data_IF_459961280039
#
_entry.id   IF_459961280039
#
_cell.length_a   1.000
_cell.length_b   1.000
_cell.length_c   1.000
_cell.angle_alpha   90.00
_cell.angle_beta   90.00
_cell.angle_gamma   90.00
#
_symmetry.space_group_name_H-M   'P 1'
#
loop_
_entity.id
_entity.type
_entity.pdbx_description
1 polymer ?
#
# COMPACT_ATOMS: atom_id res chain seq x y z
N UNK A 1 23.11 6.00 17.08
CA UNK A 1 21.73 5.81 16.27
C UNK A 1 22.07 7.27 15.30
N UNK A 2 21.91 6.62 13.65
CA UNK A 2 21.94 7.74 12.70
C UNK A 2 21.18 8.67 12.77
N UNK A 3 21.35 10.23 12.95
CA UNK A 3 20.10 11.47 12.62
C UNK A 3 19.78 11.62 10.93
N UNK A 4 18.40 11.51 10.85
CA UNK A 4 17.78 11.41 9.30
C UNK A 4 18.20 12.49 8.57
N UNK A 5 18.83 13.28 7.67
CA UNK A 5 19.00 14.24 6.99
C UNK A 5 17.24 14.99 6.18
N UNK A 6 17.55 16.10 5.76
CA UNK A 6 15.73 16.66 5.23
C UNK A 6 16.02 15.94 3.99
N UNK A 7 16.81 15.19 3.29
CA UNK A 7 16.93 14.48 2.00
C UNK A 7 16.66 12.75 2.47
N UNK A 8 16.54 12.64 3.59
CA UNK A 8 16.51 10.80 3.80
C UNK A 8 15.16 11.08 3.84
N UNK A 9 14.60 12.15 4.60
CA UNK A 9 13.11 12.07 5.36
C UNK A 9 12.37 12.31 2.96
N UNK A 10 12.61 13.06 2.59
CA UNK A 10 12.03 13.62 1.51
C UNK A 10 12.23 12.50 0.13
N UNK A 11 12.93 11.79 0.08
CA UNK A 11 13.48 10.96 -0.71
C UNK A 11 12.82 9.51 -0.10
N UNK A 12 12.05 9.08 1.16
CA UNK A 12 11.69 7.88 1.61
C UNK A 12 10.64 7.47 0.90
N UNK A 13 10.51 8.11 -0.35
CA UNK A 13 9.10 7.63 -1.04
C UNK A 13 10.03 7.08 -2.43
N UNK A 14 10.97 7.38 -2.56
CA UNK A 14 12.19 6.78 -3.61
C UNK A 14 12.41 5.58 -3.67
N UNK A 15 12.43 4.50 -2.40
CA UNK A 15 12.34 3.18 -1.95
C UNK A 15 11.61 2.54 -2.92
N UNK A 16 12.69 1.75 -4.34
CA UNK A 16 12.06 0.49 -4.53
C UNK A 16 12.20 -0.93 -4.53
N UNK A 17 10.95 -1.32 -4.35
CA UNK A 17 10.98 -2.92 -3.50
C UNK A 17 10.90 -3.78 -4.98
N UNK A 18 11.25 -5.10 -5.16
CA UNK A 18 10.62 -5.57 -6.23
C UNK A 18 9.65 -6.43 -5.82
N UNK A 19 8.88 -7.42 -5.84
CA UNK A 19 7.79 -8.35 -5.61
C UNK A 19 7.44 -9.10 -6.76
N UNK A 20 7.49 -10.71 -6.46
CA UNK A 20 6.90 -11.48 -7.52
C UNK A 20 5.55 -11.52 -7.44
N UNK A 21 5.05 -11.82 -8.59
CA UNK A 21 3.57 -11.99 -9.00
C UNK A 21 3.30 -13.31 -9.37
N UNK A 22 3.23 -14.29 -8.31
CA UNK A 22 2.47 -15.83 -9.09
C UNK A 22 1.95 -15.65 -9.60
N UNK A 23 1.44 -15.08 -10.16
CA UNK A 23 -0.54 -15.62 -11.10
C UNK A 23 -0.02 -15.30 -12.26
N UNK A 24 1.45 -14.42 -12.41
CA UNK A 24 1.50 -13.83 -13.96
C UNK A 24 3.56 -14.29 -13.81
N UNK A 25 4.04 -15.14 -13.05
CA UNK A 25 5.25 -15.63 -12.69
C UNK A 25 6.12 -14.50 -13.34
N UNK A 26 5.96 -13.14 -12.72
CA UNK A 26 6.59 -12.35 -12.61
C UNK A 26 6.96 -11.51 -12.11
N UNK A 27 7.73 -10.43 -12.39
CA UNK A 27 8.21 -9.19 -11.21
C UNK A 27 7.17 -7.95 -11.70
N UNK A 28 7.06 -7.12 -10.59
CA UNK A 28 6.83 -5.86 -10.62
C UNK A 28 7.60 -4.96 -9.40
N UNK A 29 7.68 -3.43 -9.85
CA UNK A 29 8.52 -2.70 -8.74
C UNK A 29 7.15 -2.01 -8.18
N UNK A 30 7.70 -1.83 -6.96
CA UNK A 30 6.35 -0.88 -6.19
C UNK A 30 7.54 0.21 -5.39
N UNK A 31 6.71 1.38 -4.56
CA UNK A 31 6.89 2.24 -3.52
C UNK A 31 6.24 2.64 -2.71
N UNK A 32 7.09 2.72 -1.50
CA UNK A 32 5.74 3.42 -0.38
C UNK A 32 5.18 4.29 -0.90
N UNK A 33 3.49 4.65 -0.44
CA UNK A 33 2.97 5.72 -0.56
C UNK A 33 3.48 6.82 0.27
N UNK A 34 3.31 8.25 -0.21
CA UNK A 34 3.49 9.56 0.61
C UNK A 34 2.35 9.70 1.88
N UNK A 35 2.91 10.87 2.62
CA UNK A 35 1.04 11.01 3.50
C UNK A 35 0.10 11.49 2.71
N UNK A 36 0.63 12.27 2.23
CA UNK A 36 -0.36 12.91 1.00
C UNK A 36 -1.20 12.15 0.18
N UNK A 37 -0.96 11.24 -0.23
CA UNK A 37 -1.43 10.06 -1.50
C UNK A 37 -2.43 9.12 -0.34
N UNK A 38 -1.61 8.87 1.06
CA UNK A 38 -2.54 7.98 1.58
C UNK A 38 -3.70 8.94 2.26
N UNK A 39 -3.74 10.01 2.08
CA UNK A 39 -4.80 11.14 2.92
C UNK A 39 -6.10 10.99 1.66
N UNK A 40 -5.82 11.26 0.54
CA UNK A 40 -5.95 10.96 -0.68
C UNK A 40 -6.97 9.42 -1.03
N UNK A 41 -6.51 8.49 -1.13
CA UNK A 41 -6.95 7.35 -0.71
C UNK A 41 -7.96 7.41 0.32
N UNK A 42 -7.57 7.68 1.55
CA UNK A 42 -8.29 7.61 2.54
C UNK A 42 -9.83 8.33 2.76
N UNK A 43 -9.28 9.75 2.05
CA UNK A 43 -10.81 10.55 2.00
C UNK A 43 -11.23 10.44 1.11
N UNK A 44 -11.51 9.80 -0.29
CA UNK A 44 -12.16 8.70 -1.62
C UNK A 44 -13.02 7.89 -0.96
N UNK A 45 -12.18 7.00 0.45
CA UNK A 45 -13.44 6.22 0.69
C UNK A 45 -14.40 6.50 1.73
N UNK A 46 -14.18 7.62 2.48
CA UNK A 46 -15.08 7.72 3.65
C UNK A 46 -15.23 6.76 4.76
N UNK A 47 -14.97 7.64 5.63
CA UNK A 47 -15.23 6.79 6.85
C UNK A 47 -13.62 6.46 8.03
N UNK A 48 -12.94 7.14 8.26
CA UNK A 48 -11.94 6.64 9.26
C UNK A 48 -11.89 6.97 10.48
N UNK A 49 -11.40 6.22 11.46
CA UNK A 49 -11.23 6.84 12.73
C UNK A 49 -9.73 6.37 12.99
N UNK A 50 -8.73 7.09 13.58
CA UNK A 50 -7.49 6.54 14.07
C UNK A 50 -7.89 6.16 15.04
N UNK A 51 -6.98 5.23 15.21
CA UNK A 51 -6.80 4.68 16.84
C UNK A 51 -5.93 5.52 17.71
N UNK A 52 -5.60 4.86 18.95
CA UNK A 52 -5.35 6.21 19.80
C UNK A 52 -3.87 6.08 19.77
N UNK A 53 -2.91 5.27 18.68
CA UNK A 53 -1.89 4.92 18.68
C UNK A 53 -1.56 6.13 16.95
N UNK A 54 -2.67 6.40 16.88
CA UNK A 54 -2.38 7.26 15.80
C UNK A 54 -2.32 6.74 14.04
N UNK A 55 -2.28 4.81 14.24
CA UNK A 55 -2.84 4.27 13.40
C UNK A 55 -4.14 4.45 12.51
N UNK A 56 -4.52 4.15 11.28
CA UNK A 56 -5.38 4.39 10.70
C UNK A 56 -6.32 2.95 10.90
N UNK A 57 -7.46 2.91 11.52
CA UNK A 57 -8.84 1.82 11.87
C UNK A 57 -9.37 1.34 10.68
N UNK A 58 -8.72 0.47 9.89
CA UNK A 58 -9.28 0.06 8.91
C UNK A 58 -10.18 -1.78 8.96
N UNK A 59 -10.33 -1.56 10.44
CA UNK A 59 -11.07 -2.46 10.29
C UNK A 59 -12.94 -2.40 10.28
N UNK A 60 -13.37 -1.40 10.77
CA UNK A 60 -15.06 -0.61 10.48
C UNK A 60 -15.21 -0.56 9.18
N UNK A 61 -14.29 -0.50 8.26
CA UNK A 61 -14.81 -0.81 6.83
C UNK A 61 -15.20 -1.51 6.54
N UNK A 62 -16.58 -1.41 5.63
CA UNK A 62 -17.37 -2.72 4.48
C UNK A 62 -15.92 -3.01 3.53
N UNK A 63 -15.85 -4.72 3.17
CA UNK A 63 -15.25 -5.09 2.18
C UNK A 63 -15.20 -4.36 0.99
N UNK A 64 -15.98 -3.96 0.48
CA UNK A 64 -15.99 -2.79 -0.76
C UNK A 64 -15.35 -2.22 -0.68
N UNK A 65 -14.96 -1.03 0.18
CA UNK A 65 -14.32 0.03 0.71
C UNK A 65 -12.65 -0.32 1.05
N UNK A 66 -12.71 -1.46 1.35
CA UNK A 66 -10.99 -2.35 1.77
C UNK A 66 -10.73 -2.71 0.52
N UNK A 67 -11.28 -3.24 -0.54
CA UNK A 67 -10.67 -3.57 -2.05
C UNK A 67 -10.66 -2.35 -2.33
N UNK A 68 -11.11 -1.26 -2.69
CA UNK A 68 -11.11 0.01 -3.15
C UNK A 68 -9.98 0.67 -2.90
N UNK A 69 -9.69 1.11 -1.01
CA UNK A 69 -8.29 1.34 -0.76
C UNK A 69 -7.00 0.06 -1.47
N UNK A 70 -7.34 -0.95 -1.43
CA UNK A 70 -6.05 -1.89 -1.81
C UNK A 70 -6.15 -1.25 -3.17
N UNK A 71 -6.95 -1.30 -4.17
CA UNK A 71 -6.70 -1.05 -5.32
C UNK A 71 -5.94 0.38 -5.74
N UNK A 72 -6.36 1.80 -5.28
CA UNK A 72 -5.88 2.90 -5.28
C UNK A 72 -4.46 2.84 -4.46
N UNK A 73 -4.05 2.50 -3.53
CA UNK A 73 -2.68 1.80 -3.00
C UNK A 73 -1.73 1.36 -4.21
N UNK A 74 -2.32 0.20 -4.71
CA UNK A 74 -1.41 -0.26 -5.63
C UNK A 74 -1.36 0.75 -7.29
N UNK A 75 -2.32 1.17 -7.40
CA UNK A 75 -1.96 2.31 -8.56
C UNK A 75 -1.09 3.42 -8.36
N UNK A 76 -1.13 3.70 -6.66
CA UNK A 76 -0.12 5.13 -6.68
C UNK A 76 1.03 4.46 -6.84
N UNK A 77 1.13 2.93 -5.60
CA UNK A 77 2.72 2.99 -5.25
C UNK A 77 3.28 1.72 -6.71
N UNK A 78 2.59 1.35 -7.44
CA UNK A 78 3.31 0.54 -8.84
C UNK A 78 4.09 1.36 -9.91
N UNK A 79 5.42 1.19 -10.14
CA UNK A 79 6.50 1.64 -10.75
C UNK A 79 6.42 1.35 -12.14
N UNK A 80 6.77 -0.02 -11.77
CA UNK A 80 6.88 -1.09 -13.62
C UNK A 80 6.10 -1.32 -13.21
N UNK A 81 5.42 -2.33 -13.64
CA UNK A 81 4.59 -1.41 -14.65
C UNK A 81 3.81 -0.27 -14.49
N UNK A 82 3.66 1.08 -14.86
CA UNK A 82 3.02 2.32 -14.52
C UNK A 82 1.59 1.75 -14.94
N UNK A 83 0.77 2.00 -13.64
CA UNK A 83 -0.81 1.70 -14.41
C UNK A 83 -1.69 2.67 -13.95
N UNK A 84 -3.05 3.03 -14.63
CA UNK A 84 -4.00 3.65 -14.03
C UNK A 84 -4.84 3.03 -13.07
N UNK A 85 -5.77 3.32 -12.56
CA UNK A 85 -6.27 2.78 -11.58
C UNK A 85 -7.47 1.75 -12.21
N UNK A 86 -8.09 2.08 -13.70
CA UNK A 86 -8.58 1.65 -14.31
C UNK A 86 -7.70 0.68 -15.12
N UNK A 87 -7.04 0.47 -15.20
CA UNK A 87 -5.96 -0.68 -15.58
C UNK A 87 -5.93 -1.52 -14.62
N UNK A 88 -5.44 -1.55 -13.61
CA UNK A 88 -5.06 -1.82 -12.39
C UNK A 88 -6.42 -2.65 -12.36
N UNK A 89 -7.92 -1.70 -12.20
CA UNK A 89 -8.93 -2.82 -12.51
C UNK A 89 -9.15 -3.71 -13.56
N UNK A 90 -8.27 -3.77 -14.27
CA UNK A 90 -9.12 -4.80 -15.33
C UNK A 90 -7.37 -6.06 -15.17
N UNK A 91 -6.43 -5.91 -13.89
CA UNK A 91 -5.98 -7.05 -13.75
C UNK A 91 -6.38 -8.40 -13.23
N UNK A 92 -6.11 -9.47 -13.08
CA UNK A 92 -6.33 -10.63 -12.85
C UNK A 92 -6.84 -10.76 -10.81
N UNK A 93 -8.20 -11.04 -11.04
CA UNK A 93 -8.78 -11.10 -9.69
C UNK A 93 -7.29 -11.68 -8.70
N UNK A 94 -7.64 -10.98 -7.41
CA UNK A 94 -6.43 -10.93 -6.58
C UNK A 94 -5.49 -10.44 -6.30
N UNK A 95 -4.98 -10.13 -7.83
CA UNK A 95 -3.75 -9.26 -8.19
C UNK A 95 -3.46 -7.37 -7.40
N UNK A 96 -4.65 -6.63 -7.94
CA UNK A 96 -4.56 -5.35 -7.32
C UNK A 96 -4.57 -5.37 -5.53
N UNK A 97 -5.26 -6.85 -5.24
CA UNK A 97 -5.24 -6.62 -3.61
C UNK A 97 -3.69 -7.04 -3.20
N UNK A 98 -3.25 -7.75 -3.47
CA UNK A 98 -1.95 -8.40 -3.05
C UNK A 98 -0.93 -7.12 -3.65
N UNK A 99 -1.11 -6.22 -4.27
CA UNK A 99 0.00 -5.04 -4.45
C UNK A 99 -0.40 -4.12 -3.84
N UNK A 100 -1.93 -4.04 -3.96
CA UNK A 100 -1.70 -2.94 -2.77
C UNK A 100 -1.71 -3.16 -1.31
N UNK A 101 -1.85 -4.39 -0.86
CA UNK A 101 -1.28 -4.72 0.94
C UNK A 101 0.24 -5.00 0.84
N UNK A 102 1.07 -4.79 -0.33
CA UNK A 102 2.42 -4.69 -0.32
C UNK A 102 2.78 -3.96 -0.36
N UNK A 103 2.03 -2.61 -0.75
CA UNK A 103 2.00 -1.39 -0.95
C UNK A 103 2.03 -0.31 0.62
N UNK A 104 0.98 -0.88 0.93
CA UNK A 104 1.01 -0.42 2.35
C UNK A 104 1.37 -0.66 3.97
N UNK A 105 1.83 -2.45 3.84
CA UNK A 105 3.45 -2.75 4.41
C UNK A 105 4.09 -2.06 4.12
N UNK A 106 4.93 -1.92 3.22
CA UNK A 106 6.17 -1.07 3.12
C UNK A 106 6.07 0.79 3.26
N UNK A 107 4.69 1.15 3.66
CA UNK A 107 4.14 2.59 3.77
C UNK A 107 4.26 2.38 5.20
N UNK A 108 4.42 1.31 6.28
CA UNK A 108 4.34 1.13 7.43
C UNK A 108 2.81 1.49 8.09
N UNK A 109 1.60 0.60 7.16
CA UNK A 109 0.41 1.14 7.82
C UNK A 109 -0.23 -0.10 8.50
N UNK A 110 0.01 -1.32 7.95
CA UNK A 110 0.20 -2.53 8.23
C UNK A 110 1.32 -3.45 8.28
N UNK A 111 1.14 -4.58 9.67
CA UNK A 111 2.49 -4.95 10.08
C UNK A 111 3.01 -6.18 8.96
N UNK A 112 3.92 -6.56 8.13
CA UNK A 112 4.37 -7.31 7.62
C UNK A 112 3.73 -8.62 7.48
N UNK A 113 3.20 -9.46 6.59
CA UNK A 113 2.92 -10.52 6.77
C UNK A 113 3.60 -11.90 7.85
N UNK A 114 4.60 -11.05 7.35
CA UNK A 114 5.71 -12.51 8.11
C UNK A 114 5.63 -12.22 9.69
N UNK A 115 5.63 -10.88 10.43
CA UNK A 115 4.86 -10.75 11.77
C UNK A 115 4.14 -11.45 12.12
N UNK A 116 3.18 -11.82 11.02
CA UNK A 116 1.22 -11.92 11.81
C UNK A 116 1.35 -13.62 11.82
N UNK A 117 2.33 -14.30 11.11
CA UNK A 117 2.61 -15.60 10.98
C UNK A 117 2.99 -15.99 12.58
N UNK A 118 3.92 -15.33 12.91
CA UNK A 118 4.72 -15.52 14.05
C UNK A 118 3.87 -15.48 15.74
N UNK A 119 2.40 -15.16 15.31
CA UNK A 119 1.73 -14.70 16.41
C UNK A 119 0.25 -15.40 16.34
N UNK A 120 0.75 -16.82 15.50
CA UNK A 120 -0.51 -17.61 15.50
C UNK A 120 0.09 -19.09 16.35
#
# INVERSE_FOLDING_TARGET
>A
MRILTKEDILKGKEKRVTIHIPEYDADVIIRPLTDGELTEILASVGGLRLKEDGTVDVTSLDVSKHIEILRLAASKGLVEPKLTVEEVSMMKFGVPEYIGMKVLEISGLVPPEEALKKSK
#
